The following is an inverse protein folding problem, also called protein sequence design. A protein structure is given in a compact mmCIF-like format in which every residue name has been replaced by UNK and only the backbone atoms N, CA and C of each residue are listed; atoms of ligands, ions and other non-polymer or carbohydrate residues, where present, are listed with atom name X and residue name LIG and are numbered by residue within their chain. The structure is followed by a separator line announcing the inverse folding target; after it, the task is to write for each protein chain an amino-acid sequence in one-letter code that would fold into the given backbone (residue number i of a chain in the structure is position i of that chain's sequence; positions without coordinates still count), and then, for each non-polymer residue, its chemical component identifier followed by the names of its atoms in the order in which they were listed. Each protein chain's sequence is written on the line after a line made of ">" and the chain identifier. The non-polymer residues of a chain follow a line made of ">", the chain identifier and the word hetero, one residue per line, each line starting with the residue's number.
data_IF_878981942603
#
_entry.id   IF_878981942603
#
_cell.length_a   1.000
_cell.length_b   1.000
_cell.length_c   1.000
_cell.angle_alpha   90.00
_cell.angle_beta   90.00
_cell.angle_gamma   90.00
#
_symmetry.space_group_name_H-M   'P 1'
#
loop_
_entity.id
_entity.type
_entity.pdbx_description
1 polymer ?
#
# COMPACT_ATOMS: atom_id res chain seq x y z
N UNK A 1 -28.28 10.30 -26.19
CA UNK A 1 -27.51 9.06 -25.75
C UNK A 1 -26.73 8.77 -26.95
N UNK A 2 -26.19 9.31 -28.09
CA UNK A 2 -24.86 9.02 -29.08
C UNK A 2 -24.11 10.15 -28.95
N UNK A 3 -24.77 11.47 -28.31
CA UNK A 3 -23.74 12.51 -27.58
C UNK A 3 -22.91 12.45 -26.97
N UNK A 4 -23.30 11.68 -25.69
CA UNK A 4 -22.93 11.65 -24.33
C UNK A 4 -21.28 10.03 -24.25
N UNK A 5 -20.93 9.47 -25.63
CA UNK A 5 -20.67 8.56 -25.68
C UNK A 5 -19.18 9.07 -26.88
N UNK A 6 -19.42 10.28 -27.42
CA UNK A 6 -19.36 11.34 -28.10
C UNK A 6 -17.89 12.18 -27.57
N UNK A 7 -18.74 12.69 -26.27
CA UNK A 7 -17.74 13.73 -25.36
C UNK A 7 -16.81 12.51 -24.82
N UNK A 8 -17.11 11.05 -24.48
CA UNK A 8 -15.82 10.27 -23.83
C UNK A 8 -14.94 9.95 -25.02
N UNK A 9 -14.86 9.98 -26.02
CA UNK A 9 -13.96 9.59 -27.14
C UNK A 9 -12.56 11.08 -27.03
N UNK A 10 -13.00 12.34 -26.52
CA UNK A 10 -12.23 12.96 -26.32
C UNK A 10 -11.49 13.79 -25.14
N UNK A 11 -11.64 12.45 -24.32
CA UNK A 11 -10.60 12.71 -23.39
C UNK A 11 -9.07 12.36 -23.97
N UNK A 12 -8.32 13.15 -24.12
CA UNK A 12 -7.17 13.48 -24.96
C UNK A 12 -6.41 12.74 -23.51
N UNK A 13 -5.94 11.73 -23.37
CA UNK A 13 -4.86 10.91 -22.68
C UNK A 13 -3.46 10.98 -22.81
N UNK A 14 -3.63 11.96 -23.48
CA UNK A 14 -2.33 13.01 -24.02
C UNK A 14 -1.39 13.86 -22.84
N UNK A 15 -1.68 13.98 -21.53
CA UNK A 15 -1.40 15.21 -20.42
C UNK A 15 -1.08 14.59 -18.90
N UNK A 16 -1.14 13.02 -18.91
CA UNK A 16 -0.60 12.85 -17.73
C UNK A 16 0.74 12.02 -18.02
N UNK A 17 1.86 12.27 -17.82
CA UNK A 17 2.90 11.54 -17.60
C UNK A 17 2.96 10.23 -16.83
N UNK A 18 2.96 9.26 -17.41
CA UNK A 18 2.89 7.63 -16.25
C UNK A 18 3.94 7.69 -15.28
N UNK A 19 5.37 8.65 -15.36
CA UNK A 19 6.02 8.90 -13.89
C UNK A 19 5.22 9.21 -13.49
N UNK A 20 4.62 10.45 -13.62
CA UNK A 20 3.64 11.09 -12.60
C UNK A 20 2.53 10.74 -11.96
N UNK A 21 1.87 9.69 -12.78
CA UNK A 21 0.57 8.74 -12.39
C UNK A 21 1.63 7.93 -11.23
N UNK A 22 2.81 7.25 -11.35
CA UNK A 22 3.23 6.17 -10.45
C UNK A 22 3.86 6.82 -9.32
N UNK A 23 4.01 8.25 -9.67
CA UNK A 23 4.38 8.63 -8.32
C UNK A 23 3.29 8.83 -7.28
N UNK A 24 2.27 9.58 -8.05
CA UNK A 24 0.49 10.03 -7.20
C UNK A 24 0.43 8.82 -6.63
N UNK A 25 0.12 7.30 -7.69
CA UNK A 25 -0.70 5.89 -7.17
C UNK A 25 0.48 5.63 -5.82
N UNK A 26 1.26 5.31 -6.01
CA UNK A 26 2.50 5.30 -4.74
C UNK A 26 2.41 6.14 -3.10
N UNK A 27 2.35 7.42 -3.49
CA UNK A 27 2.30 8.23 -2.12
C UNK A 27 0.65 8.30 -1.56
N UNK A 28 -0.50 8.20 -2.28
CA UNK A 28 -1.66 8.21 -2.25
C UNK A 28 -1.70 6.75 -1.46
N UNK A 29 -1.17 5.68 -1.85
CA UNK A 29 -1.56 4.33 -1.28
C UNK A 29 -1.26 3.65 -0.19
N UNK A 30 0.37 4.60 -0.19
CA UNK A 30 0.92 4.68 1.12
C UNK A 30 1.03 5.37 2.25
N UNK A 31 0.57 6.59 2.00
CA UNK A 31 -0.33 7.38 3.01
C UNK A 31 -1.48 6.93 3.65
N UNK A 32 -2.41 6.33 2.93
CA UNK A 32 -3.66 5.64 3.41
C UNK A 32 -3.48 4.87 3.89
N UNK A 33 -2.98 3.91 3.78
CA UNK A 33 -1.94 2.36 5.04
C UNK A 33 -1.60 2.86 6.20
N UNK A 34 -0.52 4.06 6.32
CA UNK A 34 0.01 4.79 7.29
C UNK A 34 -1.31 5.21 8.10
N UNK A 35 -1.98 5.53 7.43
CA UNK A 35 -2.91 6.78 8.18
C UNK A 35 -4.01 5.97 8.77
N UNK A 36 -4.63 4.95 7.89
CA UNK A 36 -5.43 4.19 8.63
C UNK A 36 -5.28 3.05 9.59
N UNK A 37 -3.96 2.21 9.23
CA UNK A 37 -3.74 0.92 9.63
C UNK A 37 -2.47 1.48 10.20
N UNK A 38 -1.51 2.29 10.12
CA UNK A 38 0.10 2.50 10.80
C UNK A 38 -0.59 3.21 12.25
N UNK A 39 -1.69 4.57 12.10
CA UNK A 39 -1.73 5.17 13.36
C UNK A 39 -2.16 4.81 14.52
N UNK A 40 -3.23 3.82 13.83
CA UNK A 40 -3.87 2.93 15.07
C UNK A 40 -3.31 2.35 16.08
N UNK A 41 -1.93 1.67 15.11
CA UNK A 41 -1.13 0.74 16.24
C UNK A 41 0.07 1.94 17.26
N UNK A 42 -0.44 2.58 17.29
CA UNK A 42 0.24 3.85 17.56
C UNK A 42 -0.61 4.32 19.29
N UNK A 43 -2.08 4.00 18.92
CA UNK A 43 -3.23 4.71 19.36
C UNK A 43 -3.40 6.34 18.76
N UNK A 44 -3.14 6.61 17.91
CA UNK A 44 -3.61 7.87 16.87
C UNK A 44 -4.96 7.58 16.34
N UNK A 45 -5.89 8.38 16.66
CA UNK A 45 -7.21 8.12 15.88
C UNK A 45 -8.36 7.11 16.55
N UNK A 46 -7.96 6.50 17.42
CA UNK A 46 -8.59 5.45 18.50
C UNK A 46 -7.95 5.71 19.75
N UNK A 47 -9.07 5.16 20.52
CA UNK A 47 -9.05 5.09 21.85
C UNK A 47 -7.86 4.16 22.84
N UNK A 48 -7.59 3.10 22.04
CA UNK A 48 -6.22 2.23 22.64
C UNK A 48 -5.83 2.09 21.73
N UNK A 49 -4.21 1.28 21.46
CA UNK A 49 -3.37 1.23 20.64
C UNK A 49 -4.13 -0.35 20.24
N UNK A 50 -4.41 -0.65 18.54
CA UNK A 50 -4.64 -1.95 18.46
C UNK A 50 -3.53 -2.87 18.39
N UNK A 51 -4.02 -3.75 19.82
CA UNK A 51 -3.42 -5.12 19.20
C UNK A 51 -3.25 -5.97 17.96
N UNK A 52 -2.43 -6.18 17.62
CA UNK A 52 -2.19 -6.92 16.41
C UNK A 52 -2.90 -8.62 16.33
N UNK A 53 -3.61 -9.01 15.59
CA UNK A 53 -3.75 -10.27 15.10
C UNK A 53 -2.69 -11.10 15.04
N UNK A 54 -2.13 -12.47 15.79
CA UNK A 54 -0.78 -12.89 15.79
C UNK A 54 -0.97 -14.24 15.65
N UNK A 55 -1.52 -14.85 14.44
CA UNK A 55 -2.21 -16.34 13.87
C UNK A 55 -0.67 -16.61 13.61
N UNK A 56 0.75 -16.47 13.81
CA UNK A 56 1.64 -17.41 13.75
C UNK A 56 2.40 -17.52 14.83
N UNK A 57 1.34 -16.89 16.49
CA UNK A 57 2.13 -17.59 17.29
C UNK A 57 3.56 -16.74 18.20
N UNK A 58 4.26 -15.59 16.96
CA UNK A 58 5.41 -15.19 17.36
C UNK A 58 5.19 -14.56 18.69
N UNK A 59 6.21 -13.86 19.64
CA UNK A 59 6.71 -13.45 20.33
C UNK A 59 5.88 -11.75 20.35
N UNK A 60 4.98 -11.67 21.01
CA UNK A 60 4.07 -10.03 21.11
C UNK A 60 4.87 -9.22 20.68
N UNK A 61 5.69 -8.77 21.36
CA UNK A 61 6.47 -7.43 20.86
C UNK A 61 6.87 -7.54 19.57
N UNK A 62 7.61 -8.73 18.65
CA UNK A 62 7.84 -8.84 17.46
C UNK A 62 7.02 -8.37 16.61
N UNK A 63 5.35 -9.24 16.51
CA UNK A 63 4.87 -9.44 16.15
C UNK A 63 3.97 -7.72 15.95
N UNK A 64 3.79 -7.05 16.87
CA UNK A 64 3.26 -5.63 16.94
C UNK A 64 4.43 -4.49 16.16
N UNK A 65 5.85 -4.79 16.15
CA UNK A 65 7.10 -4.08 15.67
C UNK A 65 7.03 -4.56 14.36
N UNK A 66 6.94 -5.85 13.87
CA UNK A 66 6.77 -5.87 12.82
C UNK A 66 5.37 -5.49 11.81
N UNK A 67 4.21 -5.87 12.11
CA UNK A 67 3.11 -4.94 11.66
C UNK A 67 2.84 -3.37 11.92
N UNK A 68 3.63 -2.89 12.79
CA UNK A 68 3.71 -1.68 12.93
C UNK A 68 4.77 -1.06 12.04
N UNK A 69 6.04 -1.22 11.39
CA UNK A 69 6.90 -0.90 10.34
C UNK A 69 6.23 -1.50 9.36
N UNK A 70 5.58 -2.55 8.92
CA UNK A 70 4.88 -2.94 7.67
C UNK A 70 4.01 -1.59 7.24
N UNK A 71 2.97 -1.54 8.75
CA UNK A 71 1.86 -0.17 8.14
C UNK A 71 2.96 1.46 8.15
N UNK A 72 4.00 1.88 8.64
CA UNK A 72 4.13 3.19 9.28
C UNK A 72 5.72 3.22 8.72
N UNK A 73 6.28 2.10 8.40
CA UNK A 73 8.07 2.54 7.97
C UNK A 73 8.40 1.94 6.52
N UNK A 74 7.71 1.35 6.41
CA UNK A 74 7.75 0.50 4.95
C UNK A 74 7.25 1.29 3.72
N UNK A 75 5.96 1.56 4.30
CA UNK A 75 5.46 2.79 3.07
C UNK A 75 5.88 4.41 3.38
N UNK A 76 6.70 4.61 4.33
CA UNK A 76 7.71 5.69 4.15
C UNK A 76 8.51 5.74 2.69
N UNK A 77 9.19 4.71 2.84
CA UNK A 77 10.10 4.03 2.11
C UNK A 77 9.84 4.06 0.52
N UNK A 78 8.07 3.55 0.42
CA UNK A 78 7.53 3.59 -0.87
C UNK A 78 7.30 5.04 -1.46
N UNK A 79 6.73 6.05 -0.69
CA UNK A 79 6.71 7.22 -0.99
C UNK A 79 7.78 8.24 -1.19
N UNK A 80 9.00 8.08 -0.70
CA UNK A 80 10.49 8.57 -1.02
C UNK A 80 10.98 8.03 -2.41
N UNK A 81 9.74 6.68 -2.58
CA UNK A 81 10.50 5.75 -3.40
C UNK A 81 12.16 4.90 -3.71
N UNK A 82 12.33 4.94 -2.25
CA UNK A 82 13.61 4.05 -1.90
C UNK A 82 13.72 2.64 -1.76
N UNK A 83 14.08 1.72 -2.34
CA UNK A 83 14.15 0.44 -2.19
C UNK A 83 12.61 -0.39 -2.21
N UNK A 84 11.98 0.47 -3.41
CA UNK A 84 10.53 0.30 -3.68
C UNK A 84 10.12 -1.08 -3.78
N UNK A 85 10.68 -1.48 -4.55
CA UNK A 85 10.43 -3.43 -4.72
C UNK A 85 10.40 -4.08 -3.42
N UNK A 86 11.65 -3.74 -2.55
CA UNK A 86 11.35 -4.46 -1.29
C UNK A 86 10.83 -3.36 -0.07
N UNK A 87 10.75 -2.58 -0.23
CA UNK A 87 9.92 -2.06 1.19
C UNK A 87 8.19 -2.61 0.51
N UNK A 88 7.98 -3.01 -0.85
CA UNK A 88 6.48 -3.55 -0.95
C UNK A 88 6.54 -4.66 -0.37
N UNK A 89 7.41 -5.62 0.43
CA UNK A 89 7.43 -6.89 0.63
C UNK A 89 6.65 -7.26 2.25
N UNK A 90 7.27 -6.48 3.36
CA UNK A 90 6.56 -6.53 3.87
C UNK A 90 4.80 -6.11 4.41
N UNK A 91 4.49 -4.81 3.79
CA UNK A 91 3.67 -4.79 3.22
C UNK A 91 2.77 -5.59 3.02
N UNK A 92 3.10 -5.95 1.56
CA UNK A 92 2.27 -7.28 1.37
C UNK A 92 2.26 -8.72 2.35
N UNK A 93 3.57 -8.82 3.06
CA UNK A 93 3.18 -10.01 3.59
C UNK A 93 2.32 -9.95 4.77
N UNK A 94 1.75 -8.52 5.25
CA UNK A 94 0.71 -8.26 6.37
C UNK A 94 -0.83 -8.01 5.95
N UNK A 95 -0.64 -7.34 5.08
CA UNK A 95 -1.97 -7.32 4.30
C UNK A 95 -2.63 -8.96 3.52
N UNK A 96 -1.93 -9.75 2.69
CA UNK A 96 -2.28 -10.88 2.44
C UNK A 96 -2.54 -11.97 3.44
N UNK A 97 -1.53 -12.02 4.40
CA UNK A 97 -1.62 -12.57 5.80
C UNK A 97 -3.30 -12.13 6.37
N UNK A 98 -3.66 -10.59 6.17
CA UNK A 98 -5.06 -10.37 6.40
C UNK A 98 -6.17 -10.79 5.47
N UNK A 99 -6.00 -10.63 4.34
CA UNK A 99 -7.16 -11.14 3.56
C UNK A 99 -7.38 -12.84 4.00
N UNK A 100 -5.78 -13.78 3.64
CA UNK A 100 -6.23 -15.07 3.37
C UNK A 100 -5.98 -16.22 4.87
N UNK A 101 -5.56 -15.46 5.80
CA UNK A 101 -5.36 -15.99 7.61
C UNK A 101 -6.65 -15.34 8.57
N UNK A 102 -6.34 -14.29 8.47
CA UNK A 102 -6.42 -13.54 9.46
C UNK A 102 -8.34 -13.34 9.86
N UNK A 103 -8.66 -12.88 8.08
CA UNK A 103 -10.00 -13.01 7.19
C UNK A 103 -10.30 -14.00 6.30
N UNK A 104 -9.37 -15.53 6.68
CA UNK A 104 -9.66 -16.19 5.47
C UNK A 104 -10.97 -17.17 5.45
N UNK A 105 -11.91 -16.88 6.98
CA UNK A 105 -13.33 -17.35 7.40
C UNK A 105 -14.29 -16.29 6.98
N UNK A 106 -13.92 -15.44 6.55
CA UNK A 106 -15.01 -14.22 6.66
C UNK A 106 -15.42 -14.13 5.40
N UNK A 107 -16.74 -13.86 5.22
CA UNK A 107 -17.18 -12.71 4.21
C UNK A 107 -16.36 -12.75 2.43
N UNK A 108 -16.71 -12.48 2.07
CA UNK A 108 -15.59 -11.47 0.60
C UNK A 108 -15.60 -9.80 1.20
N UNK A 109 -17.33 -9.51 1.64
CA UNK A 109 -17.27 -8.21 2.01
C UNK A 109 -16.69 -8.06 2.92
N UNK A 110 -15.88 -8.46 3.65
CA UNK A 110 -15.47 -8.20 4.95
C UNK A 110 -13.60 -8.30 4.77
N UNK A 111 -13.22 -9.05 3.56
CA UNK A 111 -11.61 -9.12 3.49
C UNK A 111 -11.49 -8.70 2.30
N UNK A 112 -12.27 -7.50 1.32
CA UNK A 112 -12.41 -6.60 0.37
C UNK A 112 -11.28 -5.84 0.31
N UNK A 113 -11.17 -5.02 1.73
CA UNK A 113 -10.17 -4.02 2.02
C UNK A 113 -8.72 -4.69 1.79
N UNK A 114 -8.29 -5.57 2.88
CA UNK A 114 -6.81 -6.57 2.72
C UNK A 114 -6.34 -6.88 1.50
N UNK A 115 -7.58 -7.44 0.79
CA UNK A 115 -7.19 -7.52 -0.97
C UNK A 115 -7.21 -6.83 -1.88
N UNK A 116 -7.47 -5.48 -1.52
CA UNK A 116 -7.49 -4.25 -2.85
C UNK A 116 -6.18 -3.68 -2.24
N UNK A 117 -5.66 -3.78 -0.91
CA UNK A 117 -4.57 -3.10 -0.69
C UNK A 117 -3.24 -4.30 -1.03
N UNK A 118 -3.68 -5.49 -1.17
CA UNK A 118 -2.63 -7.02 -1.80
C UNK A 118 -2.02 -6.58 -3.04
N UNK A 119 -3.22 -5.79 -3.68
CA UNK A 119 -3.25 -5.66 -5.36
C UNK A 119 -2.58 -4.85 -5.75
N UNK A 120 -2.91 -3.78 -4.59
CA UNK A 120 -2.38 -2.33 -5.47
C UNK A 120 -0.64 -2.24 -4.84
N UNK A 121 -0.20 -2.61 -4.08
CA UNK A 121 0.98 -2.92 -3.38
C UNK A 121 1.38 -3.68 -4.19
N UNK A 122 1.26 -4.83 -4.80
CA UNK A 122 1.83 -5.87 -6.20
C UNK A 122 2.05 -5.28 -7.49
N UNK A 123 0.64 -4.15 -7.54
CA UNK A 123 0.92 -3.33 -8.92
C UNK A 123 2.29 -2.91 -8.71
N UNK A 124 2.49 -1.91 -7.83
CA UNK A 124 3.92 -0.89 -7.08
C UNK A 124 5.32 -2.03 -7.42
N UNK A 125 4.78 -2.87 -6.85
CA UNK A 125 5.99 -4.13 -6.52
C UNK A 125 6.88 -4.29 -8.06
N UNK A 126 5.25 -4.59 -9.07
CA UNK A 126 5.56 -5.40 -10.75
C UNK A 126 5.99 -3.96 -11.37
N UNK A 127 5.29 -2.69 -11.38
CA UNK A 127 5.90 -1.67 -11.57
C UNK A 127 7.09 -0.88 -11.47
N UNK A 128 7.55 -1.26 -10.03
CA UNK A 128 8.87 -1.00 -9.59
C UNK A 128 8.62 0.95 -9.22
N UNK A 129 9.70 1.58 -8.63
CA UNK A 129 9.74 2.81 -7.95
C UNK A 129 9.82 3.86 -9.49
N UNK A 130 9.34 3.97 -10.37
CA UNK A 130 9.41 5.25 -11.25
C UNK A 130 10.25 6.24 -11.78
N UNK A 131 10.12 6.93 -12.68
CA UNK A 131 11.38 7.72 -12.62
C UNK A 131 11.43 9.38 -11.63
N UNK A 132 10.32 9.78 -10.55
CA UNK A 132 10.42 10.65 -9.42
C UNK A 132 10.99 9.51 -8.27
N UNK A 133 11.86 8.89 -7.72
CA UNK A 133 12.52 7.98 -6.88
C UNK A 133 13.88 8.31 -6.91
N UNK A 134 14.28 7.97 -5.44
CA UNK A 134 15.35 7.59 -5.24
C UNK A 134 16.45 6.74 -5.58
N UNK A 135 15.88 5.50 -6.02
CA UNK A 135 16.65 4.67 -6.73
C UNK A 135 16.67 4.81 -7.97
N UNK A 136 16.11 5.50 -8.95
CA UNK A 136 16.50 6.19 -10.05
C UNK A 136 17.34 7.18 -10.14
N UNK A 137 17.26 8.32 -8.94
CA UNK A 137 18.41 8.93 -8.59
C UNK A 137 19.69 8.43 -8.80
N UNK A 138 19.93 7.07 -7.89
CA UNK A 138 21.56 6.68 -7.97
C UNK A 138 21.62 5.61 -9.12
N UNK A 139 20.80 5.12 -9.85
CA UNK A 139 20.71 4.54 -11.11
C UNK A 139 21.52 4.75 -12.05
N UNK A 140 21.26 6.65 -12.17
CA UNK A 140 21.90 7.31 -13.25
C UNK A 140 22.67 8.10 -12.94
N UNK A 141 23.73 7.86 -12.08
CA UNK A 141 25.16 7.79 -12.02
C UNK A 141 25.99 6.75 -12.31
#
# INVERSE_FOLDING_TARGET
>A
MKNSIDSLKHWNLKTISLDSTMLLFRVLLSLEIMIVHGMKKIGIGTTNAEVVPNPFHLPEDINQIMALAANLLFPFFIIIGWCTRWATLPILAVTLTGYFIVHGNDSLLMRDIPFMYSLSFLLIFCLGPGKYSIDKMFQSK
#
